data_IF_866599201203
#
_entry.id   IF_866599201203
#
_cell.length_a   1.000
_cell.length_b   1.000
_cell.length_c   1.000
_cell.angle_alpha   90.00
_cell.angle_beta   90.00
_cell.angle_gamma   90.00
#
_symmetry.space_group_name_H-M   'P 1'
#
loop_
_entity.id
_entity.type
_entity.pdbx_description
1 polymer ?
#
# COMPACT_ATOMS: atom_id res chain seq x y z
N UNK A 1 22.41 25.74 59.08
CA UNK A 1 23.16 26.37 58.29
C UNK A 1 23.14 26.44 56.87
N UNK A 2 23.07 27.57 56.32
CA UNK A 2 22.48 27.85 54.92
C UNK A 2 23.93 29.35 54.54
N UNK A 3 23.87 29.94 53.72
CA UNK A 3 24.83 29.84 51.92
C UNK A 3 26.19 30.45 51.91
N UNK A 4 26.88 30.66 51.11
CA UNK A 4 26.15 31.74 50.15
C UNK A 4 26.34 31.59 48.60
N UNK A 5 25.51 31.57 47.59
CA UNK A 5 25.12 32.35 46.95
C UNK A 5 26.03 32.82 45.75
N UNK A 6 26.08 33.01 44.31
CA UNK A 6 26.20 34.51 43.50
C UNK A 6 25.74 33.51 41.88
N UNK A 7 24.20 33.94 41.57
CA UNK A 7 24.29 35.57 40.52
C UNK A 7 25.10 35.22 39.75
N UNK A 8 24.37 35.86 38.73
CA UNK A 8 23.70 36.62 37.71
C UNK A 8 23.88 37.05 36.41
N UNK A 9 23.03 36.71 35.53
CA UNK A 9 22.94 37.62 33.93
C UNK A 9 21.93 36.67 33.55
N UNK A 10 20.61 37.50 33.15
CA UNK A 10 20.61 38.61 32.37
C UNK A 10 20.86 38.86 30.96
N UNK A 11 20.34 38.61 30.01
CA UNK A 11 20.13 38.60 28.49
C UNK A 11 19.03 38.15 27.31
N UNK A 12 18.30 39.07 27.74
CA UNK A 12 16.67 39.31 26.83
C UNK A 12 17.16 39.44 25.35
N UNK A 13 16.33 38.65 24.36
CA UNK A 13 16.12 39.33 23.33
C UNK A 13 14.50 38.32 22.37
N UNK A 14 13.87 39.40 21.98
CA UNK A 14 12.90 39.44 21.10
C UNK A 14 11.88 38.29 20.62
N UNK A 15 10.60 38.44 20.82
CA UNK A 15 9.59 37.95 20.31
C UNK A 15 9.61 38.09 19.09
N UNK A 16 8.90 36.70 18.09
CA UNK A 16 8.27 36.91 16.95
C UNK A 16 6.92 37.02 16.81
N UNK A 17 6.46 37.88 16.32
CA UNK A 17 5.16 37.24 16.04
C UNK A 17 4.61 37.05 14.69
N UNK A 18 4.14 35.39 15.46
CA UNK A 18 3.88 34.89 13.53
C UNK A 18 2.71 35.57 12.98
N UNK A 19 2.61 35.35 11.50
CA UNK A 19 2.00 36.18 10.55
C UNK A 19 0.30 35.65 10.10
N UNK A 20 -0.49 36.16 10.20
CA UNK A 20 -1.81 36.29 9.91
C UNK A 20 -1.92 35.38 8.69
N UNK A 21 -3.05 34.10 9.18
CA UNK A 21 -3.41 33.67 8.35
C UNK A 21 -4.39 34.30 7.22
N UNK A 22 -3.48 34.39 5.91
CA UNK A 22 -4.78 35.34 4.81
C UNK A 22 -5.90 34.23 4.24
N UNK A 23 -7.06 34.31 4.49
CA UNK A 23 -7.70 33.73 4.01
C UNK A 23 -8.58 34.30 2.86
N UNK A 24 -8.31 33.22 1.81
CA UNK A 24 -8.35 33.85 0.45
C UNK A 24 -10.02 33.55 0.08
N UNK A 25 -10.75 34.32 0.26
CA UNK A 25 -12.31 33.78 -0.13
C UNK A 25 -11.70 34.07 -1.66
N UNK A 26 -12.11 32.91 -2.64
CA UNK A 26 -12.47 33.23 -4.07
C UNK A 26 -14.02 33.16 -3.80
N UNK A 27 -13.86 34.69 -4.26
CA UNK A 27 -14.85 35.48 -5.13
C UNK A 27 -15.87 35.10 -6.36
N UNK A 28 -16.82 34.96 -6.72
CA UNK A 28 -17.33 34.32 -8.30
C UNK A 28 -17.16 35.69 -9.03
N UNK A 29 -16.43 35.32 -10.03
CA UNK A 29 -16.73 36.48 -11.00
C UNK A 29 -17.57 34.98 -12.53
N UNK A 30 -18.99 35.65 -12.65
CA UNK A 30 -19.53 34.94 -14.27
C UNK A 30 -18.91 35.71 -14.98
N UNK A 31 -18.71 35.19 -16.40
CA UNK A 31 -18.69 36.03 -17.89
C UNK A 31 -19.24 35.01 -18.56
N UNK A 32 -20.67 35.52 -18.92
CA UNK A 32 -21.88 34.87 -19.74
C UNK A 32 -21.14 34.71 -21.43
N UNK A 33 -21.78 34.21 -22.14
CA UNK A 33 -22.13 34.28 -23.51
C UNK A 33 -20.82 34.44 -24.48
N UNK A 34 -20.67 34.15 -25.89
CA UNK A 34 -20.46 34.41 -26.82
C UNK A 34 -20.83 33.03 -27.82
N UNK A 35 -21.63 32.85 -28.58
CA UNK A 35 -22.50 32.07 -29.59
C UNK A 35 -21.43 32.07 -30.64
N UNK A 36 -21.05 30.49 -31.18
CA UNK A 36 -21.19 30.30 -32.47
C UNK A 36 -21.50 29.08 -33.56
N UNK A 37 -22.77 29.02 -34.09
CA UNK A 37 -22.55 27.13 -34.77
C UNK A 37 -21.89 27.08 -35.97
N UNK A 38 -20.87 26.42 -36.75
CA UNK A 38 -20.34 25.89 -37.50
C UNK A 38 -21.02 24.37 -37.49
N UNK A 39 -21.67 23.92 -38.43
CA UNK A 39 -21.43 22.95 -39.64
C UNK A 39 -20.41 22.26 -40.45
N UNK A 40 -19.34 22.13 -39.62
CA UNK A 40 -18.56 21.69 -41.00
C UNK A 40 -18.52 19.97 -41.11
N UNK A 41 -19.15 19.14 -42.16
CA UNK A 41 -18.67 17.87 -42.15
C UNK A 41 -17.54 17.54 -42.62
N UNK A 42 -17.21 16.17 -43.38
CA UNK A 42 -16.25 15.67 -43.78
C UNK A 42 -15.35 15.39 -42.58
N UNK A 43 -15.04 13.27 -42.75
CA UNK A 43 -14.15 13.00 -42.24
C UNK A 43 -14.63 11.41 -42.72
N UNK A 44 -14.83 10.69 -43.76
CA UNK A 44 -13.09 10.74 -43.81
C UNK A 44 -12.92 8.57 -43.86
N UNK A 45 -13.79 8.01 -44.79
CA UNK A 45 -13.18 6.57 -44.66
C UNK A 45 -12.29 5.99 -43.75
N UNK A 46 -12.02 5.34 -43.09
CA UNK A 46 -11.03 4.38 -42.79
C UNK A 46 -11.30 2.83 -42.27
N UNK A 47 -10.72 2.09 -43.07
CA UNK A 47 -10.99 0.57 -43.06
C UNK A 47 -11.83 -0.18 -41.66
N UNK A 48 -11.84 -1.46 -42.05
CA UNK A 48 -12.36 -2.39 -41.05
C UNK A 48 -11.33 -2.64 -39.99
N UNK A 49 -10.98 -1.92 -39.07
CA UNK A 49 -10.29 -2.39 -38.03
C UNK A 49 -10.82 -3.70 -37.47
N UNK A 50 -10.32 -4.30 -37.37
CA UNK A 50 -10.08 -6.01 -35.96
C UNK A 50 -10.37 -5.42 -35.05
N UNK A 51 -11.04 -6.28 -34.46
CA UNK A 51 -11.08 -5.88 -33.19
C UNK A 51 -10.03 -5.65 -32.41
N UNK A 52 -9.65 -4.36 -31.85
CA UNK A 52 -8.17 -4.26 -30.50
C UNK A 52 -7.83 -5.12 -30.08
N UNK A 53 -6.57 -5.78 -30.24
CA UNK A 53 -6.18 -6.69 -29.41
C UNK A 53 -5.96 -6.17 -27.94
N UNK A 54 -6.59 -6.55 -27.46
CA UNK A 54 -6.90 -5.92 -25.74
C UNK A 54 -5.39 -6.49 -25.12
N UNK A 55 -4.92 -5.19 -24.97
CA UNK A 55 -3.39 -5.00 -24.31
C UNK A 55 -3.76 -5.54 -22.88
N UNK A 56 -3.63 -6.89 -22.43
CA UNK A 56 -3.67 -7.41 -21.18
C UNK A 56 -2.61 -6.39 -20.49
N UNK A 57 -3.25 -5.29 -19.71
CA UNK A 57 -3.13 -4.82 -18.81
C UNK A 57 -1.95 -5.53 -17.71
N UNK A 58 -1.12 -5.08 -16.97
CA UNK A 58 -0.47 -6.14 -15.72
C UNK A 58 -1.41 -5.95 -15.08
N UNK A 59 -1.98 -7.14 -14.20
CA UNK A 59 -3.26 -7.00 -13.01
C UNK A 59 -2.56 -6.77 -12.21
N UNK A 60 -2.33 -5.83 -11.74
CA UNK A 60 -1.74 -5.31 -10.61
C UNK A 60 -2.21 -6.01 -9.29
N UNK A 61 -0.86 -5.96 -8.67
CA UNK A 61 -1.25 -7.38 -7.17
C UNK A 61 -2.75 -6.61 -6.20
N UNK A 62 -3.74 -7.71 -6.38
CA UNK A 62 -4.82 -7.61 -6.05
C UNK A 62 -4.31 -7.48 -4.43
N UNK A 63 -4.84 -5.95 -4.02
CA UNK A 63 -4.84 -5.88 -2.08
C UNK A 63 -5.81 -5.89 -1.34
N UNK A 64 -5.56 -6.46 -0.24
CA UNK A 64 -6.65 -5.98 1.02
C UNK A 64 -6.26 -5.58 2.20
N UNK A 65 -6.89 -4.31 1.99
CA UNK A 65 -6.78 -3.64 3.29
C UNK A 65 -7.81 -3.25 4.14
N UNK A 66 -7.30 -3.18 5.34
CA UNK A 66 -7.94 -3.08 6.94
C UNK A 66 -7.46 -1.25 7.45
N UNK A 67 -8.56 -1.09 7.87
CA UNK A 67 -7.90 0.65 8.64
C UNK A 67 -8.49 0.57 10.15
N UNK A 68 -7.57 0.56 10.98
CA UNK A 68 -8.20 0.45 12.33
C UNK A 68 -7.55 1.97 12.90
N UNK A 69 -8.58 2.45 13.61
CA UNK A 69 -8.21 4.20 13.87
C UNK A 69 -7.18 4.54 12.62
N UNK A 70 -5.58 5.04 13.70
CA UNK A 70 -4.66 5.40 12.65
C UNK A 70 -3.83 4.35 11.96
N UNK A 71 -4.29 3.20 12.29
CA UNK A 71 -3.30 2.00 11.62
C UNK A 71 -4.20 1.20 10.25
N UNK A 72 -3.35 1.52 9.30
CA UNK A 72 -3.19 0.56 8.13
C UNK A 72 -2.93 -0.67 8.11
N UNK A 73 -3.49 -1.41 7.59
CA UNK A 73 -2.78 -3.01 7.29
C UNK A 73 -3.18 -3.11 6.05
N UNK A 74 -2.23 -3.32 5.09
CA UNK A 74 -2.27 -3.73 3.69
C UNK A 74 -1.41 -5.59 3.76
N UNK A 75 -2.07 -6.20 3.40
CA UNK A 75 -1.88 -7.28 2.16
C UNK A 75 -1.97 -7.78 0.84
N UNK A 76 -1.01 -7.76 -0.06
CA UNK A 76 -0.72 -8.44 -1.24
C UNK A 76 0.07 -9.58 -1.42
N UNK A 77 -0.54 -10.42 -2.50
CA UNK A 77 0.08 -11.40 -2.77
C UNK A 77 0.13 -11.84 -4.28
N UNK A 78 1.04 -12.34 -4.58
CA UNK A 78 1.81 -12.29 -6.18
C UNK A 78 2.72 -13.90 -6.54
N UNK A 79 2.39 -14.58 -7.52
CA UNK A 79 3.44 -15.29 -7.97
C UNK A 79 4.42 -14.88 -8.06
N UNK A 80 5.54 -15.73 -7.20
CA UNK A 80 6.64 -15.53 -7.14
C UNK A 80 7.81 -15.41 -8.75
N UNK A 81 7.34 -16.19 -9.73
CA UNK A 81 7.66 -15.90 -11.07
C UNK A 81 7.37 -14.38 -11.66
N UNK A 82 5.99 -14.16 -11.33
CA UNK A 82 6.55 -12.45 -11.78
C UNK A 82 7.48 -11.16 -11.27
N UNK A 83 8.06 -11.97 -10.44
CA UNK A 83 8.35 -11.09 -9.62
C UNK A 83 10.20 -10.78 -10.33
N UNK A 84 10.45 -9.42 -10.64
CA UNK A 84 11.64 -9.08 -11.50
C UNK A 84 13.26 -10.04 -10.52
N UNK A 85 13.43 -10.06 -11.00
CA UNK A 85 14.65 -11.06 -10.81
C UNK A 85 15.94 -10.68 -9.70
N UNK A 86 15.98 -8.88 -9.83
CA UNK A 86 16.41 -8.19 -8.86
C UNK A 86 15.74 -8.22 -7.70
N UNK A 87 14.40 -8.32 -8.04
CA UNK A 87 13.71 -7.98 -6.39
C UNK A 87 13.69 -9.52 -6.16
N UNK A 88 13.53 -10.29 -6.35
CA UNK A 88 13.38 -11.15 -5.87
C UNK A 88 14.94 -12.08 -5.11
N UNK A 89 15.93 -11.82 -5.50
CA UNK A 89 17.39 -12.02 -5.13
C UNK A 89 17.38 -10.85 -3.68
N UNK A 90 17.12 -9.67 -4.08
CA UNK A 90 16.93 -8.46 -2.96
C UNK A 90 16.03 -8.71 -1.58
N UNK A 91 14.74 -9.43 -1.97
CA UNK A 91 14.50 -10.15 -1.20
C UNK A 91 14.54 -11.42 -0.58
N UNK A 92 15.51 -11.93 -1.23
CA UNK A 92 15.47 -13.50 -0.54
C UNK A 92 14.69 -14.60 -0.82
N UNK A 93 13.45 -14.43 -2.33
CA UNK A 93 12.51 -15.11 -2.92
C UNK A 93 12.66 -15.87 -3.64
N UNK A 94 12.66 -17.14 -3.74
CA UNK A 94 12.67 -18.02 -4.51
C UNK A 94 11.91 -17.94 -5.77
N UNK A 95 11.81 -17.75 -7.58
CA UNK A 95 11.11 -16.97 -8.08
C UNK A 95 10.45 -19.11 -8.98
N UNK A 96 9.47 -19.05 -8.78
CA UNK A 96 8.83 -20.54 -9.22
C UNK A 96 6.98 -19.71 -9.63
N UNK A 97 6.72 -20.41 -10.55
CA UNK A 97 5.40 -20.75 -10.48
C UNK A 97 4.14 -21.39 -9.96
N UNK A 98 4.87 -22.26 -8.41
CA UNK A 98 4.07 -23.10 -7.46
C UNK A 98 4.06 -22.34 -6.15
N UNK A 99 5.34 -21.13 -5.99
CA UNK A 99 5.17 -20.26 -4.72
C UNK A 99 4.09 -18.89 -5.03
N UNK A 100 3.00 -18.34 -3.97
CA UNK A 100 2.72 -16.99 -4.13
C UNK A 100 3.26 -16.61 -2.65
N UNK A 101 4.00 -15.36 -2.81
CA UNK A 101 4.31 -14.45 -2.14
C UNK A 101 3.39 -13.54 -1.30
N UNK A 102 3.21 -13.43 0.30
CA UNK A 102 2.06 -13.04 0.74
C UNK A 102 2.92 -12.03 1.46
N UNK A 103 3.20 -10.55 0.76
CA UNK A 103 3.53 -9.63 1.55
C UNK A 103 2.50 -9.17 2.12
N UNK A 104 2.57 -8.66 3.58
CA UNK A 104 2.01 -7.57 4.83
C UNK A 104 2.74 -6.29 5.18
N UNK A 105 2.27 -5.44 5.10
CA UNK A 105 2.66 -4.08 5.50
C UNK A 105 1.59 -3.60 6.74
N UNK A 106 2.55 -3.16 8.12
CA UNK A 106 1.28 -2.54 9.03
C UNK A 106 2.11 -0.97 9.67
N UNK A 107 1.31 -0.04 9.30
CA UNK A 107 1.50 1.24 9.07
C UNK A 107 0.84 1.83 10.37
N UNK A 108 0.81 3.08 10.67
CA UNK A 108 0.49 4.46 11.23
C UNK A 108 0.84 5.61 10.86
N UNK A 109 -0.34 6.36 11.27
CA UNK A 109 -0.47 7.63 10.85
C UNK A 109 -1.23 7.99 9.56
N UNK A 110 -1.41 9.36 9.33
CA UNK A 110 -2.12 9.60 7.68
C UNK A 110 -1.05 9.10 6.17
N UNK A 111 -1.58 8.53 5.24
CA UNK A 111 -1.40 8.30 4.03
C UNK A 111 0.16 8.45 3.68
N UNK A 112 0.22 9.67 3.63
CA UNK A 112 1.30 11.40 3.19
C UNK A 112 2.32 10.73 4.26
N UNK A 113 2.58 10.14 5.11
CA UNK A 113 3.54 10.46 6.48
C UNK A 113 3.20 8.99 7.29
N UNK A 114 2.70 7.64 6.85
CA UNK A 114 2.68 6.03 7.36
C UNK A 114 4.07 6.09 7.92
N UNK A 115 4.29 5.78 9.22
CA UNK A 115 5.26 4.92 9.31
C UNK A 115 5.07 3.49 9.63
N UNK A 116 6.17 2.46 9.91
CA UNK A 116 5.95 1.49 9.90
C UNK A 116 5.47 1.04 11.29
N UNK A 117 4.71 0.04 11.76
CA UNK A 117 4.39 -0.59 13.01
C UNK A 117 4.93 -1.94 13.30
N UNK A 118 5.60 -1.96 14.20
CA UNK A 118 6.12 -3.18 14.49
C UNK A 118 4.77 -4.35 14.69
N UNK A 119 4.87 -5.75 14.44
CA UNK A 119 3.70 -6.56 14.48
C UNK A 119 4.30 -7.92 14.41
N UNK A 120 3.70 -9.02 15.01
CA UNK A 120 3.79 -10.26 14.77
C UNK A 120 2.31 -10.75 14.10
N UNK A 121 2.60 -11.55 13.21
CA UNK A 121 1.86 -11.95 12.26
C UNK A 121 2.17 -13.38 11.99
N UNK A 122 0.34 -13.54 11.57
CA UNK A 122 0.42 -15.59 11.55
C UNK A 122 -0.43 -15.67 10.75
N UNK A 123 -0.38 -15.91 9.60
CA UNK A 123 -0.73 -16.54 8.29
C UNK A 123 -0.90 -17.78 8.13
N UNK A 124 -2.14 -18.14 7.35
CA UNK A 124 -2.81 -19.67 6.82
C UNK A 124 -3.11 -19.34 5.33
N UNK A 125 -2.98 -20.02 4.88
CA UNK A 125 -3.61 -20.33 3.56
C UNK A 125 -4.28 -21.29 3.36
N UNK A 126 -5.42 -21.51 2.97
CA UNK A 126 -6.20 -22.76 2.57
C UNK A 126 -7.09 -22.49 0.75
N UNK A 127 -6.55 -23.47 0.33
CA UNK A 127 -7.52 -23.81 -1.10
C UNK A 127 -8.79 -24.42 -1.01
N UNK A 128 -9.70 -24.76 -2.42
CA UNK A 128 -10.22 -25.24 -2.54
C UNK A 128 -10.95 -26.32 -2.05
N UNK A 129 -10.04 -27.08 -1.88
CA UNK A 129 -9.77 -28.66 -1.78
C UNK A 129 -9.76 -28.97 -0.11
N UNK A 130 -9.50 -27.74 0.43
CA UNK A 130 -9.21 -27.59 1.93
C UNK A 130 -8.10 -28.09 2.54
N UNK A 131 -7.00 -27.94 1.85
CA UNK A 131 -5.69 -27.90 2.21
C UNK A 131 -5.24 -26.86 2.71
N UNK A 132 -5.11 -26.65 3.91
CA UNK A 132 -4.68 -25.74 4.48
C UNK A 132 -3.03 -26.02 5.24
N UNK A 133 -2.55 -24.45 4.68
CA UNK A 133 -0.57 -24.29 4.79
C UNK A 133 -0.83 -23.14 6.15
N UNK A 134 0.05 -23.28 6.94
CA UNK A 134 0.48 -22.24 7.92
C UNK A 134 1.89 -21.29 7.12
N UNK A 135 1.79 -20.48 6.65
CA UNK A 135 3.08 -19.44 6.05
C UNK A 135 3.58 -18.91 6.96
N UNK A 136 4.91 -19.35 7.24
CA UNK A 136 6.22 -19.43 8.25
C UNK A 136 6.51 -17.73 7.77
N UNK A 137 5.97 -16.46 8.51
CA UNK A 137 6.03 -15.06 8.64
C UNK A 137 7.45 -14.66 9.10
N UNK A 138 8.41 -13.59 7.95
CA UNK A 138 9.54 -13.07 8.56
C UNK A 138 9.71 -11.54 8.20
N UNK A 139 10.50 -10.60 8.49
CA UNK A 139 10.24 -9.58 8.47
C UNK A 139 11.48 -9.40 7.02
N UNK A 140 10.91 -8.67 6.66
CA UNK A 140 11.68 -7.46 5.22
C UNK A 140 11.97 -6.26 5.38
N UNK A 141 13.05 -6.34 5.46
CA UNK A 141 13.52 -4.75 5.76
C UNK A 141 14.52 -4.22 4.59
N UNK A 142 13.55 -2.86 3.87
CA UNK A 142 14.22 -1.82 3.07
C UNK A 142 14.55 -0.76 3.35
N UNK A 143 16.12 -0.56 3.42
CA UNK A 143 16.30 0.35 3.95
C UNK A 143 15.43 1.18 5.35
N UNK A 144 14.58 2.23 5.25
CA UNK A 144 13.57 2.19 6.46
C UNK A 144 12.25 1.64 6.60
N UNK A 145 11.54 0.87 5.60
CA UNK A 145 10.36 -0.13 5.46
C UNK A 145 10.56 -1.59 6.39
N UNK A 146 9.65 -1.66 7.00
CA UNK A 146 9.69 -2.72 7.35
C UNK A 146 8.23 -3.63 6.57
N UNK A 147 8.51 -4.43 6.09
CA UNK A 147 7.28 -5.40 6.19
C UNK A 147 7.59 -6.86 6.46
N UNK A 148 6.71 -7.71 5.94
CA UNK A 148 6.69 -9.16 6.60
C UNK A 148 5.91 -10.30 5.61
N UNK A 149 6.97 -10.99 5.50
CA UNK A 149 6.69 -11.55 4.12
C UNK A 149 6.91 -13.54 4.08
N UNK A 150 5.93 -14.36 3.71
CA UNK A 150 5.90 -15.75 3.43
C UNK A 150 5.54 -16.19 1.96
N UNK A 151 5.42 -17.15 2.26
CA UNK A 151 5.42 -18.14 0.93
C UNK A 151 4.32 -19.36 1.21
N UNK A 152 3.50 -19.26 0.03
CA UNK A 152 2.80 -20.29 0.15
C UNK A 152 2.72 -20.97 -0.98
N UNK A 153 2.40 -22.52 -1.24
CA UNK A 153 2.74 -23.26 -2.12
C UNK A 153 1.53 -23.42 -3.20
N UNK A 154 1.53 -23.27 -4.57
CA UNK A 154 -0.21 -23.30 -5.08
C UNK A 154 0.10 -24.43 -6.15
N UNK A 155 -0.91 -24.50 -6.54
CA UNK A 155 -1.65 -25.57 -7.65
C UNK A 155 -2.40 -25.44 -8.49
N UNK A 156 -1.67 -24.58 -9.91
CA UNK A 156 -2.59 -23.29 -10.98
C UNK A 156 -3.48 -24.16 -12.16
N UNK A 157 -4.44 -24.18 -11.89
CA UNK A 157 -5.08 -22.93 -11.44
C UNK A 157 -5.47 -23.19 -10.18
N UNK A 158 -5.37 -21.73 -9.44
CA UNK A 158 -5.62 -22.13 -7.47
C UNK A 158 -6.47 -20.95 -7.04
N UNK A 159 -7.27 -20.95 -6.23
CA UNK A 159 -8.02 -20.36 -5.40
C UNK A 159 -7.47 -20.50 -4.16
N UNK A 160 -7.13 -19.61 -3.19
CA UNK A 160 -6.76 -19.31 -2.28
C UNK A 160 -7.26 -18.64 -1.11
N UNK A 161 -8.06 -18.55 0.00
CA UNK A 161 -9.03 -17.94 1.19
C UNK A 161 -7.22 -18.21 2.33
N UNK A 162 -6.68 -16.90 2.22
CA UNK A 162 -5.69 -16.12 3.26
C UNK A 162 -6.36 -15.63 4.53
N UNK A 163 -6.26 -16.28 5.61
CA UNK A 163 -6.47 -16.30 7.35
C UNK A 163 -5.24 -15.36 7.76
N UNK A 164 -4.95 -14.01 7.92
CA UNK A 164 -3.82 -13.09 8.85
C UNK A 164 -4.97 -12.74 10.07
N UNK A 165 -3.31 -12.92 11.31
CA UNK A 165 -4.05 -12.68 12.66
C UNK A 165 -2.46 -11.67 12.99
N UNK A 166 -3.04 -10.22 13.18
CA UNK A 166 -1.92 -9.08 13.19
C UNK A 166 -1.97 -8.91 14.60
N UNK A 167 -0.94 -8.96 15.37
CA UNK A 167 -1.18 -8.60 17.01
C UNK A 167 0.15 -7.57 16.79
N UNK A 168 0.03 -6.21 17.26
CA UNK A 168 0.87 -5.24 17.25
C UNK A 168 1.29 -4.76 18.32
N UNK A 169 2.42 -4.51 18.25
CA UNK A 169 2.97 -4.01 20.25
C UNK A 169 2.29 -2.74 20.64
N UNK A 170 2.27 -3.82 22.46
CA UNK A 170 1.43 -3.07 23.23
C UNK A 170 0.18 -4.54 23.00
N UNK A 171 -0.30 -5.20 22.33
CA UNK A 171 -1.13 -6.51 22.16
C UNK A 171 -2.17 -6.22 21.37
N UNK A 172 -2.57 -5.36 20.75
CA UNK A 172 -3.83 -4.57 20.10
C UNK A 172 -3.73 -6.25 18.76
N UNK A 173 -4.81 -7.10 18.95
CA UNK A 173 -4.99 -7.88 17.94
C UNK A 173 -6.25 -7.10 16.83
N UNK A 174 -5.77 -7.68 15.52
CA UNK A 174 -6.43 -7.69 14.17
C UNK A 174 -6.28 -9.05 13.86
N UNK A 175 -7.21 -9.25 12.93
CA UNK A 175 -7.86 -9.90 11.65
C UNK A 175 -8.26 -9.89 10.63
N UNK A 176 -7.55 -10.70 9.46
CA UNK A 176 -7.87 -10.00 8.26
C UNK A 176 -7.62 -11.26 7.43
N UNK A 177 -8.82 -11.13 6.34
CA UNK A 177 -9.13 -12.40 5.31
C UNK A 177 -9.30 -12.08 4.19
N UNK A 178 -9.09 -12.63 3.12
CA UNK A 178 -9.43 -12.35 1.63
C UNK A 178 -8.78 -13.74 1.17
N UNK A 179 -9.28 -13.58 -0.34
CA UNK A 179 -9.22 -14.46 -1.47
C UNK A 179 -8.47 -13.69 -2.31
N UNK A 180 -7.38 -15.01 -3.08
CA UNK A 180 -6.89 -14.73 -4.36
C UNK A 180 -7.13 -15.63 -4.92
N UNK A 181 -6.71 -15.18 -6.41
CA UNK A 181 -6.69 -16.27 -8.00
C UNK A 181 -5.74 -16.25 -8.49
N UNK A 182 -5.22 -17.62 -8.97
CA UNK A 182 -3.62 -18.06 -9.79
C UNK A 182 -4.23 -18.62 -11.00
N UNK A 183 -3.68 -18.25 -11.73
CA UNK A 183 -3.73 -18.83 -12.96
C UNK A 183 -2.39 -18.84 -14.01
N UNK A 184 -2.45 -19.80 -14.68
CA UNK A 184 -1.25 -20.24 -15.25
C UNK A 184 -0.98 -18.60 -16.32
N UNK A 185 0.70 -18.32 -16.54
CA UNK A 185 1.37 -17.52 -17.14
C UNK A 185 1.97 -17.69 -18.48
#
# INVERSE_FOLDING_TARGET
MLPPSACLALGNHSGSPLPLARRRRVAATWIPLLTCLLLGGCGGDTGPAGPPAAATAPSAPQEAVTRIGDVTIRASVVQTSTLPDTVAMQYGIERSDRLALLLVAVRQGPEAQETALPATITATATDLRGRRQDIPMRELRTGDLLDYVGTAEIDLPDTMRFELTIVREGGARSTMQFNREFYPR
#
